data_IF_851228685019
#
_entry.id   IF_851228685019
#
_cell.length_a   1.000
_cell.length_b   1.000
_cell.length_c   1.000
_cell.angle_alpha   90.00
_cell.angle_beta   90.00
_cell.angle_gamma   90.00
#
_symmetry.space_group_name_H-M   'P 1'
#
loop_
_entity.id
_entity.type
_entity.pdbx_description
1 polymer ?
#
# COMPACT_ATOMS: atom_id res chain seq x y z
N UNK A 1 1.22 -20.31 18.03
CA UNK A 1 1.40 -20.68 16.82
C UNK A 1 2.54 -20.25 16.13
N UNK A 2 3.12 -21.40 15.25
CA UNK A 2 4.44 -21.00 14.56
C UNK A 2 3.52 -20.85 13.46
N UNK A 3 3.75 -19.73 12.56
CA UNK A 3 3.40 -19.54 11.36
C UNK A 3 4.51 -20.45 10.49
N UNK A 4 4.52 -21.43 10.10
CA UNK A 4 5.42 -22.17 9.18
C UNK A 4 4.96 -21.45 7.62
N UNK A 5 6.08 -20.31 7.71
CA UNK A 5 5.90 -19.77 6.26
C UNK A 5 7.13 -20.38 5.63
N UNK A 6 6.98 -21.37 4.70
CA UNK A 6 7.69 -22.15 3.57
C UNK A 6 7.97 -21.74 2.60
N UNK A 7 9.19 -21.10 1.84
CA UNK A 7 9.67 -20.91 0.82
C UNK A 7 10.99 -21.88 -0.07
N UNK A 8 10.73 -21.78 -0.94
CA UNK A 8 11.64 -22.31 -2.06
C UNK A 8 12.88 -21.57 -2.86
N UNK A 9 13.93 -21.55 -2.59
CA UNK A 9 15.46 -21.28 -2.81
C UNK A 9 15.59 -22.35 -3.82
N UNK A 10 15.71 -22.04 -5.45
CA UNK A 10 16.95 -23.06 -6.17
C UNK A 10 18.32 -22.37 -6.26
N UNK A 11 19.18 -23.44 -5.93
CA UNK A 11 20.52 -22.93 -6.16
C UNK A 11 21.04 -24.28 -6.08
N UNK A 12 22.08 -24.00 -7.60
CA UNK A 12 23.15 -24.87 -7.84
C UNK A 12 22.33 -26.81 -8.14
N UNK A 13 20.83 -26.39 -8.67
CA UNK A 13 19.86 -27.14 -9.13
C UNK A 13 19.22 -28.14 -8.11
N UNK A 14 19.21 -27.72 -7.33
CA UNK A 14 18.77 -28.33 -5.56
C UNK A 14 17.79 -27.10 -5.40
N UNK A 15 16.47 -27.75 -5.28
CA UNK A 15 15.14 -26.81 -4.09
C UNK A 15 15.26 -27.23 -2.86
N UNK A 16 15.57 -25.90 -2.33
CA UNK A 16 15.59 -25.62 -0.83
C UNK A 16 14.40 -25.47 -0.13
N UNK A 17 14.29 -26.33 1.13
CA UNK A 17 12.64 -25.21 1.64
C UNK A 17 13.64 -24.65 2.73
N UNK A 18 12.44 -23.48 2.40
CA UNK A 18 13.21 -22.28 3.65
C UNK A 18 12.34 -22.37 4.84
N UNK A 19 12.40 -22.31 6.13
CA UNK A 19 12.21 -22.33 7.40
C UNK A 19 13.13 -21.76 8.22
N UNK A 20 12.39 -20.95 9.09
CA UNK A 20 12.91 -20.29 10.23
C UNK A 20 13.75 -21.62 10.98
N UNK A 21 14.76 -21.83 11.77
CA UNK A 21 14.95 -23.25 12.27
C UNK A 21 15.15 -22.53 13.99
N UNK A 22 14.94 -23.60 15.23
CA UNK A 22 14.80 -23.42 16.31
C UNK A 22 15.94 -22.51 16.81
N UNK A 23 17.35 -22.69 16.25
CA UNK A 23 18.29 -22.05 17.06
C UNK A 23 19.30 -21.19 15.81
N UNK A 24 19.73 -20.48 15.37
CA UNK A 24 20.59 -19.22 14.80
C UNK A 24 21.14 -20.34 14.13
N UNK A 25 22.20 -20.99 15.07
CA UNK A 25 23.62 -21.96 14.53
C UNK A 25 22.59 -23.03 13.34
N UNK A 26 21.44 -23.39 13.10
CA UNK A 26 20.57 -23.95 12.56
C UNK A 26 20.15 -23.32 11.17
N UNK A 27 19.65 -22.34 11.79
CA UNK A 27 19.40 -21.23 10.72
C UNK A 27 20.50 -21.15 9.50
N UNK A 28 21.67 -20.36 10.14
CA UNK A 28 23.59 -20.47 9.14
C UNK A 28 23.23 -21.62 8.93
N UNK A 29 23.29 -22.89 9.32
CA UNK A 29 23.35 -24.11 7.83
C UNK A 29 22.62 -24.37 7.27
N UNK A 30 21.44 -23.87 7.53
CA UNK A 30 20.39 -23.68 6.37
C UNK A 30 20.74 -22.60 5.29
N UNK A 31 20.77 -21.39 5.08
CA UNK A 31 21.42 -20.24 4.74
C UNK A 31 22.72 -21.01 3.81
N UNK A 32 23.68 -21.43 4.65
CA UNK A 32 25.25 -21.81 4.12
C UNK A 32 24.87 -22.56 2.77
N UNK A 33 23.87 -23.46 2.97
CA UNK A 33 23.28 -24.46 1.38
C UNK A 33 23.24 -23.67 0.10
N UNK A 34 21.82 -22.27 1.21
CA UNK A 34 21.53 -21.71 0.16
C UNK A 34 22.80 -20.63 -0.80
N UNK A 35 23.57 -19.92 0.06
CA UNK A 35 24.88 -19.33 -0.36
C UNK A 35 26.31 -19.52 -0.71
N UNK A 36 25.96 -20.84 -0.90
CA UNK A 36 26.91 -21.56 -1.52
C UNK A 36 28.19 -21.99 -0.92
N UNK A 37 28.25 -22.04 0.34
CA UNK A 37 29.02 -21.97 1.62
C UNK A 37 29.78 -20.79 1.80
N UNK A 38 28.46 -19.50 2.10
CA UNK A 38 29.33 -18.13 2.58
C UNK A 38 28.57 -18.74 3.84
N UNK A 39 29.58 -18.47 4.90
CA UNK A 39 29.20 -18.52 6.51
C UNK A 39 29.29 -17.09 7.08
N UNK A 40 30.07 -15.96 6.20
CA UNK A 40 29.92 -14.73 6.89
C UNK A 40 28.68 -14.30 6.71
N UNK A 41 28.04 -14.66 5.20
CA UNK A 41 26.79 -13.59 5.16
C UNK A 41 25.29 -14.61 5.40
N UNK A 42 25.59 -15.85 5.45
CA UNK A 42 24.92 -16.72 6.53
C UNK A 42 24.70 -16.71 8.22
N UNK A 43 25.91 -16.64 8.72
CA UNK A 43 25.89 -15.87 9.81
C UNK A 43 24.94 -14.65 10.44
N UNK A 44 25.57 -13.36 9.51
CA UNK A 44 24.56 -12.27 9.51
C UNK A 44 23.54 -12.56 9.45
N UNK A 45 23.15 -12.96 8.41
CA UNK A 45 21.65 -12.79 8.28
C UNK A 45 21.00 -13.51 9.50
N UNK A 46 21.31 -14.73 9.84
CA UNK A 46 20.79 -15.74 11.27
C UNK A 46 20.66 -14.83 12.15
N UNK A 47 21.75 -14.09 12.68
CA UNK A 47 21.88 -13.08 13.76
C UNK A 47 20.26 -12.24 13.29
N UNK A 48 20.63 -11.71 12.46
CA UNK A 48 19.20 -10.52 12.28
C UNK A 48 17.75 -11.21 12.67
N UNK A 49 17.31 -12.22 12.02
CA UNK A 49 16.44 -12.97 11.99
C UNK A 49 15.85 -14.01 13.23
N UNK A 50 17.18 -14.20 14.19
CA UNK A 50 16.62 -14.63 15.32
C UNK A 50 16.79 -13.34 16.33
N UNK A 51 16.89 -12.24 16.04
CA UNK A 51 16.77 -10.90 17.06
C UNK A 51 15.54 -11.02 17.40
N UNK A 52 15.30 -10.75 18.56
CA UNK A 52 13.92 -10.13 19.51
C UNK A 52 13.92 -8.89 19.36
N UNK A 53 12.93 -8.14 18.74
CA UNK A 53 12.32 -7.14 18.60
C UNK A 53 11.10 -6.51 19.82
N UNK A 54 11.61 -5.68 20.36
CA UNK A 54 10.22 -4.91 21.05
C UNK A 54 9.78 -4.30 20.51
N UNK A 55 8.67 -3.83 19.91
CA UNK A 55 7.69 -2.64 19.48
C UNK A 55 6.65 -2.32 20.42
N UNK A 56 6.16 -1.67 20.25
CA UNK A 56 5.49 -0.77 20.82
C UNK A 56 4.61 0.34 20.08
N UNK A 57 3.24 0.18 20.57
CA UNK A 57 2.48 1.23 20.00
C UNK A 57 1.35 1.83 21.11
N UNK A 58 1.32 2.62 22.39
CA UNK A 58 0.17 2.76 23.02
C UNK A 58 -1.19 3.28 22.61
N UNK A 59 -1.45 3.52 21.64
CA UNK A 59 -2.93 3.19 21.24
C UNK A 59 -3.07 1.93 20.68
N UNK A 60 -2.54 1.37 20.16
CA UNK A 60 -2.50 -0.37 19.93
C UNK A 60 -2.57 -1.10 21.05
N UNK A 61 -1.97 -0.61 22.37
CA UNK A 61 -2.03 -1.47 23.34
C UNK A 61 -3.41 -1.28 24.29
N UNK A 62 -3.85 -0.05 23.98
CA UNK A 62 -5.32 0.54 24.61
C UNK A 62 -6.38 -0.41 24.03
N UNK A 63 -6.15 -1.06 22.73
CA UNK A 63 -7.32 -1.39 21.94
C UNK A 63 -7.54 -3.11 22.25
N UNK A 64 -8.90 -3.46 22.78
CA UNK A 64 -9.44 -4.98 23.50
C UNK A 64 -10.04 -5.25 22.22
N UNK A 65 -9.98 -5.49 21.02
CA UNK A 65 -10.37 -6.32 20.01
C UNK A 65 -10.32 -8.01 19.91
N UNK A 66 -11.36 -9.12 20.18
CA UNK A 66 -11.36 -9.94 19.73
C UNK A 66 -12.06 -10.17 18.15
N UNK A 67 -11.14 -10.89 17.62
CA UNK A 67 -11.81 -11.22 16.00
C UNK A 67 -11.18 -12.80 15.53
N UNK A 68 -12.45 -14.00 15.87
CA UNK A 68 -12.28 -14.98 15.92
C UNK A 68 -10.84 -15.53 14.72
N UNK A 69 -10.31 -16.37 15.29
CA UNK A 69 -8.77 -16.88 13.85
C UNK A 69 -8.86 -17.42 12.69
N UNK A 70 -10.10 -18.42 12.88
CA UNK A 70 -10.74 -18.99 11.50
C UNK A 70 -11.09 -18.45 10.44
N UNK A 71 -11.90 -17.27 10.52
CA UNK A 71 -12.09 -16.12 9.51
C UNK A 71 -11.04 -15.72 8.99
N UNK A 72 -9.65 -15.56 9.29
CA UNK A 72 -8.98 -14.77 9.02
C UNK A 72 -7.59 -16.02 7.83
N UNK A 73 -7.64 -14.57 7.15
CA UNK A 73 -6.56 -15.07 6.13
C UNK A 73 -5.50 -13.62 6.16
N UNK A 74 -4.48 -14.41 5.68
CA UNK A 74 -3.14 -13.15 5.97
C UNK A 74 -2.61 -13.06 4.10
N UNK A 75 -2.30 -12.17 3.25
CA UNK A 75 -1.60 -11.91 2.48
C UNK A 75 -0.03 -10.61 2.71
N UNK A 76 0.50 -11.11 2.46
CA UNK A 76 2.26 -10.39 2.46
C UNK A 76 2.83 -10.45 1.48
N UNK A 77 3.41 -8.84 1.44
CA UNK A 77 4.31 -8.60 0.18
C UNK A 77 5.44 -8.32 1.20
N UNK A 78 6.68 -9.07 1.49
CA UNK A 78 7.75 -9.16 2.49
C UNK A 78 8.98 -7.57 2.07
N UNK A 79 8.80 -7.49 0.48
CA UNK A 79 9.33 -6.18 0.30
C UNK A 79 9.18 -5.67 -0.97
N UNK A 80 7.91 -4.74 -1.32
CA UNK A 80 7.79 -4.17 -1.95
C UNK A 80 8.51 -3.42 -2.66
N UNK A 81 8.50 -3.25 -3.76
CA UNK A 81 9.44 -2.61 -5.25
C UNK A 81 10.50 -2.78 -4.85
N UNK A 82 10.88 -4.07 -4.48
CA UNK A 82 12.22 -4.62 -4.82
C UNK A 82 13.35 -3.83 -5.97
N UNK A 83 13.08 -3.53 -7.05
CA UNK A 83 14.16 -3.32 -7.97
C UNK A 83 14.46 -1.61 -7.54
N UNK A 84 13.57 -0.78 -6.29
CA UNK A 84 14.32 0.34 -5.56
C UNK A 84 14.93 -0.53 -4.80
N UNK A 85 14.66 -1.26 -3.78
CA UNK A 85 15.12 -1.80 -2.51
C UNK A 85 16.54 -2.46 -3.43
N UNK A 86 17.08 -3.66 -4.51
CA UNK A 86 18.41 -3.45 -5.20
C UNK A 86 18.62 -1.89 -5.69
N UNK A 87 18.21 -0.94 -5.74
CA UNK A 87 18.89 0.31 -6.71
C UNK A 87 20.03 0.96 -5.60
N UNK A 88 19.01 0.84 -4.26
CA UNK A 88 19.61 1.42 -3.38
C UNK A 88 19.87 3.10 -3.33
N UNK A 89 18.86 4.34 -3.80
CA UNK A 89 19.40 5.25 -4.22
C UNK A 89 18.99 5.98 -2.72
N UNK A 90 19.71 6.20 -2.00
CA UNK A 90 19.47 7.10 -0.71
C UNK A 90 19.06 8.52 -0.76
N UNK A 91 19.59 9.44 -1.52
CA UNK A 91 19.63 10.53 -1.81
C UNK A 91 18.67 11.55 -2.80
N UNK A 92 17.51 11.01 -3.22
CA UNK A 92 16.53 11.26 -4.19
C UNK A 92 15.64 12.25 -3.27
N UNK A 93 14.95 13.34 -3.87
CA UNK A 93 14.58 14.44 -3.29
C UNK A 93 13.11 14.18 -3.64
N UNK A 94 12.15 14.28 -2.53
CA UNK A 94 10.53 14.12 -2.91
C UNK A 94 10.26 15.13 -3.76
N UNK A 95 9.00 15.37 -4.79
CA UNK A 95 8.85 16.35 -4.62
C UNK A 95 7.02 16.41 -4.11
N UNK A 96 7.25 17.35 -3.46
CA UNK A 96 6.08 17.88 -2.94
C UNK A 96 6.08 17.10 -1.44
N UNK A 97 6.83 16.21 -0.94
CA UNK A 97 6.72 14.96 -0.03
C UNK A 97 6.61 13.55 -0.85
N UNK A 98 6.45 13.34 -1.93
CA UNK A 98 6.19 12.16 -2.56
C UNK A 98 7.52 12.43 -3.39
N UNK A 99 8.09 10.55 -2.98
CA UNK A 99 9.36 10.02 -3.70
C UNK A 99 8.93 9.82 -5.27
N UNK A 100 9.83 10.16 -6.25
CA UNK A 100 9.31 9.23 -7.52
C UNK A 100 10.39 7.66 -7.37
N UNK A 101 11.16 7.92 -7.20
CA UNK A 101 12.00 6.69 -6.99
C UNK A 101 13.19 6.45 -5.57
N UNK A 102 13.65 5.54 -4.92
CA UNK A 102 14.75 5.35 -3.91
C UNK A 102 14.27 4.74 -2.63
N UNK A 103 14.95 4.02 -1.96
CA UNK A 103 14.61 3.20 -0.92
C UNK A 103 13.22 3.81 -0.20
N UNK A 104 13.10 5.00 -0.46
CA UNK A 104 11.88 5.89 0.91
C UNK A 104 10.57 5.00 -0.23
N UNK A 105 10.36 4.53 -1.23
CA UNK A 105 9.64 3.93 -1.95
C UNK A 105 9.38 2.10 -1.78
N UNK A 106 10.00 1.73 -0.92
CA UNK A 106 10.01 0.20 -0.59
C UNK A 106 9.49 0.30 1.16
N UNK A 107 8.50 -0.94 0.88
CA UNK A 107 7.24 -1.10 1.78
C UNK A 107 7.44 -2.33 2.58
N UNK A 108 7.14 -2.45 3.47
CA UNK A 108 6.88 -4.17 3.80
C UNK A 108 5.07 -4.12 4.23
N UNK A 109 4.14 -5.30 3.38
CA UNK A 109 2.74 -5.08 3.62
C UNK A 109 1.95 -6.17 4.28
N UNK A 110 1.25 -6.47 4.96
CA UNK A 110 0.76 -7.41 5.90
C UNK A 110 -0.75 -6.99 5.93
N UNK A 111 -1.00 -7.76 5.28
CA UNK A 111 -3.11 -7.08 4.94
C UNK A 111 -3.36 -8.54 5.74
N UNK A 112 -4.34 -8.35 6.58
CA UNK A 112 -5.28 -9.36 7.20
C UNK A 112 -6.95 -9.17 6.07
N UNK A 113 -7.29 -9.86 6.26
CA UNK A 113 -8.64 -10.22 5.55
C UNK A 113 -9.88 -11.43 6.29
N UNK A 114 -10.98 -10.96 5.85
CA UNK A 114 -12.00 -12.10 6.02
C UNK A 114 -11.85 -13.18 5.04
N UNK A 115 -12.09 -14.43 5.33
CA UNK A 115 -11.60 -15.47 4.04
C UNK A 115 -13.28 -15.80 3.66
N UNK A 116 -14.18 -15.66 4.28
CA UNK A 116 -15.60 -15.87 3.81
C UNK A 116 -16.14 -14.55 2.82
N UNK A 117 -16.27 -13.44 3.09
CA UNK A 117 -16.23 -12.37 2.54
C UNK A 117 -15.40 -11.82 1.91
N UNK A 118 -14.39 -12.23 1.80
CA UNK A 118 -12.99 -11.22 1.34
C UNK A 118 -12.77 -9.82 1.62
N UNK A 119 -13.21 -9.24 2.44
CA UNK A 119 -12.90 -8.35 2.57
C UNK A 119 -11.96 -7.98 3.72
N UNK A 120 -11.23 -6.93 3.80
CA UNK A 120 -9.93 -6.47 4.43
C UNK A 120 -10.28 -5.85 5.63
N UNK A 121 -9.83 -6.65 6.97
CA UNK A 121 -9.68 -5.99 8.53
C UNK A 121 -8.70 -5.19 8.83
N UNK A 122 -7.41 -6.00 8.71
CA UNK A 122 -6.26 -5.55 9.15
C UNK A 122 -4.97 -4.68 8.41
N UNK A 123 -4.69 -4.12 8.76
CA UNK A 123 -3.58 -3.75 7.37
C UNK A 123 -2.39 -3.15 8.31
N UNK A 124 -0.65 -3.44 8.06
CA UNK A 124 0.45 -2.85 8.06
C UNK A 124 0.80 -2.55 7.21
N UNK A 125 1.77 -1.38 6.89
CA UNK A 125 2.20 -1.06 6.34
C UNK A 125 3.63 -0.64 6.61
N UNK A 126 4.84 -1.22 6.58
CA UNK A 126 6.26 -0.26 7.01
C UNK A 126 6.89 -0.14 6.46
N UNK A 127 7.74 0.97 6.63
CA UNK A 127 8.48 1.84 5.61
C UNK A 127 9.99 1.60 5.94
N UNK A 128 10.46 0.70 6.12
CA UNK A 128 12.08 0.74 6.30
C UNK A 128 12.78 1.75 6.11
N UNK A 129 12.88 2.44 4.90
CA UNK A 129 13.74 3.66 4.95
C UNK A 129 12.98 5.34 4.81
N UNK A 130 12.85 5.90 5.81
CA UNK A 130 12.29 7.39 5.84
C UNK A 130 13.09 8.75 5.94
N UNK A 131 13.96 8.38 6.91
CA UNK A 131 15.19 8.97 7.16
C UNK A 131 16.54 8.40 7.26
N UNK A 132 17.21 9.00 6.92
CA UNK A 132 18.84 8.62 7.22
C UNK A 132 19.79 9.48 8.08
N UNK A 133 20.32 9.02 8.97
CA UNK A 133 21.19 9.92 9.31
C UNK A 133 22.53 9.89 9.14
N UNK A 134 23.06 11.01 8.36
CA UNK A 134 24.35 11.25 7.59
C UNK A 134 25.78 11.61 8.53
N UNK A 135 25.73 11.18 9.31
CA UNK A 135 26.23 11.01 10.76
C UNK A 135 26.85 9.37 11.05
N UNK A 136 25.86 8.80 10.85
CA UNK A 136 25.73 7.44 11.30
C UNK A 136 25.32 6.51 9.94
N UNK A 137 24.79 6.83 8.86
CA UNK A 137 24.42 6.21 7.60
C UNK A 137 23.11 5.81 8.25
N UNK A 138 22.76 5.39 9.25
CA UNK A 138 21.82 4.62 10.34
C UNK A 138 20.18 5.14 9.42
N UNK A 139 19.56 4.14 8.87
CA UNK A 139 17.94 4.67 8.79
C UNK A 139 16.67 4.54 9.48
N UNK A 140 15.78 5.23 9.94
CA UNK A 140 14.54 5.10 10.70
C UNK A 140 13.83 4.76 9.78
N UNK A 141 13.05 3.91 10.31
CA UNK A 141 11.66 3.71 9.35
C UNK A 141 10.12 3.91 10.00
N UNK A 142 9.54 3.70 9.46
CA UNK A 142 7.95 3.85 9.88
C UNK A 142 7.39 3.03 9.73
N UNK A 143 6.20 2.74 10.73
CA UNK A 143 4.80 1.92 10.55
C UNK A 143 3.74 2.94 10.70
N UNK A 144 2.92 2.16 9.97
CA UNK A 144 1.09 2.38 9.72
C UNK A 144 0.76 1.02 10.17
N UNK A 145 -0.62 1.50 10.80
CA UNK A 145 -1.31 0.17 10.85
C UNK A 145 -3.23 0.80 11.21
N UNK A 146 -4.22 -0.04 10.70
CA UNK A 146 -5.34 0.18 11.01
C UNK A 146 -6.31 -1.14 10.69
N UNK A 147 -7.37 -1.12 11.43
CA UNK A 147 -8.33 -2.15 11.90
C UNK A 147 -9.89 -1.16 11.49
N UNK A 148 -10.50 -2.12 10.60
CA UNK A 148 -12.10 -2.18 10.24
C UNK A 148 -12.48 -3.52 10.28
N UNK A 149 -13.25 -3.61 11.53
CA UNK A 149 -14.09 -4.97 12.30
C UNK A 149 -15.22 -3.88 12.71
N UNK A 150 -16.71 -4.91 12.37
CA UNK A 150 -17.84 -4.77 13.10
C UNK A 150 -18.31 -3.22 13.44
N UNK A 151 -17.72 -2.08 12.68
CA UNK A 151 -18.22 -0.93 13.02
C UNK A 151 -17.44 0.33 13.62
N UNK A 152 -15.90 -0.83 13.80
CA UNK A 152 -15.28 -0.33 14.85
C UNK A 152 -13.70 0.18 13.57
N UNK A 153 -13.23 1.43 13.66
CA UNK A 153 -12.69 1.66 12.79
C UNK A 153 -11.26 2.84 13.49
N UNK A 154 -10.18 2.16 13.52
CA UNK A 154 -8.73 2.82 14.00
C UNK A 154 -7.74 2.59 12.89
N UNK A 155 -6.99 3.43 13.65
CA UNK A 155 -5.39 3.76 12.39
C UNK A 155 -4.54 4.50 13.55
N UNK A 156 -2.99 4.57 13.07
CA UNK A 156 -1.82 5.02 13.60
C UNK A 156 -2.00 6.00 13.23
N UNK A 157 -2.57 7.03 12.48
CA UNK A 157 -3.18 8.14 12.09
C UNK A 157 -3.70 9.18 13.03
N UNK A 158 -4.49 8.30 13.92
CA UNK A 158 -5.50 8.82 14.93
C UNK A 158 -4.79 9.59 16.37
N UNK A 159 -4.78 10.78 16.08
CA UNK A 159 -4.42 11.78 17.53
C UNK A 159 -4.99 11.88 18.67
N UNK A 160 -4.61 10.77 19.67
CA UNK A 160 -5.78 11.16 20.86
C UNK A 160 -5.96 12.02 21.36
N UNK A 161 -4.88 13.47 20.81
CA UNK A 161 -5.71 14.80 21.21
C UNK A 161 -6.55 15.48 20.04
N UNK A 162 -7.25 14.64 19.58
CA UNK A 162 -8.05 15.36 18.24
C UNK A 162 -9.17 15.70 19.01
N UNK A 163 -9.33 14.96 19.84
CA UNK A 163 -11.06 14.75 20.40
C UNK A 163 -11.24 15.53 21.72
N UNK A 164 -10.19 16.25 22.39
CA UNK A 164 -10.13 17.44 23.36
C UNK A 164 -9.63 19.08 23.09
N UNK A 165 -9.54 19.07 21.65
CA UNK A 165 -9.13 20.15 21.06
C UNK A 165 -9.64 21.09 20.51
N UNK A 166 -10.79 20.57 19.65
CA UNK A 166 -11.65 20.73 18.66
C UNK A 166 -12.10 22.48 18.79
N UNK A 167 -11.96 23.17 19.73
CA UNK A 167 -12.08 24.82 19.98
C UNK A 167 -10.97 25.62 19.60
N UNK A 168 -9.28 25.47 19.84
CA UNK A 168 -8.45 26.10 19.72
C UNK A 168 -7.04 26.04 19.18
N UNK A 169 -6.33 26.27 17.93
CA UNK A 169 -4.96 26.04 17.78
C UNK A 169 -4.97 25.16 16.90
N UNK A 170 -5.40 24.61 15.52
CA UNK A 170 -4.52 24.44 14.16
C UNK A 170 -4.22 25.90 13.69
N UNK A 171 -3.07 26.22 14.11
CA UNK A 171 -2.58 26.94 13.31
C UNK A 171 -2.32 26.72 11.66
N UNK A 172 -2.69 26.92 10.29
CA UNK A 172 -2.43 26.55 9.20
C UNK A 172 -0.74 26.73 8.53
N UNK A 173 -1.14 25.69 8.02
CA UNK A 173 0.49 25.26 7.46
C UNK A 173 -0.16 26.50 6.14
N UNK A 174 0.80 27.75 5.93
CA UNK A 174 0.60 28.46 5.40
C UNK A 174 -0.09 28.46 4.02
N UNK A 175 -1.43 28.41 3.82
CA UNK A 175 -1.85 29.07 2.82
C UNK A 175 -1.39 30.62 2.51
N UNK A 176 -0.67 30.77 1.56
CA UNK A 176 -0.81 31.71 0.74
C UNK A 176 -2.19 32.33 0.41
N UNK A 177 -2.64 33.63 1.18
CA UNK A 177 -4.39 33.91 0.87
C UNK A 177 -3.94 35.35 -0.27
N UNK A 178 -3.46 34.89 -1.10
CA UNK A 178 -3.52 35.79 -2.26
C UNK A 178 -4.59 34.76 -3.88
N UNK A 179 -5.54 35.28 -3.77
CA UNK A 179 -6.84 35.36 -4.51
C UNK A 179 -7.36 33.99 -4.62
N UNK A 180 -8.68 34.66 -4.57
CA UNK A 180 -10.10 33.68 -4.00
C UNK A 180 -10.02 33.30 -5.83
N UNK A 181 -9.54 32.18 -6.19
CA UNK A 181 -9.63 31.28 -7.34
C UNK A 181 -9.75 29.99 -6.42
N UNK A 182 -10.71 29.40 -6.72
CA UNK A 182 -10.85 27.65 -6.85
C UNK A 182 -9.76 26.82 -7.88
N UNK A 183 -8.83 26.37 -7.08
CA UNK A 183 -7.81 25.29 -8.25
C UNK A 183 -9.23 24.91 -9.39
N UNK A 184 -8.36 25.36 -10.62
CA UNK A 184 -9.39 24.58 -11.79
C UNK A 184 -9.04 22.96 -11.92
N UNK A 185 -8.50 22.92 -10.95
CA UNK A 185 -7.79 21.19 -10.78
C UNK A 185 -8.21 20.39 -9.37
N UNK A 186 -9.31 20.44 -8.60
CA UNK A 186 -9.45 20.05 -7.61
C UNK A 186 -8.84 18.76 -6.54
N UNK A 187 -8.19 17.76 -7.71
CA UNK A 187 -8.01 16.52 -7.42
C UNK A 187 -6.36 16.84 -7.72
N UNK A 188 -5.66 15.21 -6.65
CA UNK A 188 -3.97 15.12 -6.49
C UNK A 188 -4.28 13.67 -6.82
N UNK A 189 -2.85 12.93 -8.09
CA UNK A 189 -3.00 11.48 -8.33
C UNK A 189 -1.54 11.21 -8.13
N UNK A 190 -1.59 9.92 -7.45
CA UNK A 190 -0.10 9.09 -7.75
C UNK A 190 -0.65 8.27 -8.64
N UNK A 191 0.69 7.85 -9.87
CA UNK A 191 0.75 7.21 -10.61
C UNK A 191 1.99 6.49 -10.75
N UNK A 192 1.57 5.21 -11.53
CA UNK A 192 2.89 4.58 -12.10
C UNK A 192 3.49 5.07 -13.09
N UNK A 193 5.26 5.13 -13.59
CA UNK A 193 5.47 5.52 -14.73
C UNK A 193 5.12 4.96 -15.92
N UNK A 194 5.11 3.58 -15.68
CA UNK A 194 4.64 2.68 -16.64
C UNK A 194 2.79 3.10 -17.22
N UNK A 195 2.32 3.80 -16.61
CA UNK A 195 0.96 4.44 -16.74
C UNK A 195 0.30 4.31 -18.49
N UNK A 196 -0.98 4.29 -18.20
CA UNK A 196 -1.36 4.15 -20.14
C UNK A 196 -1.50 5.31 -20.49
N UNK A 197 -1.31 5.95 -21.87
CA UNK A 197 -1.58 7.31 -22.52
C UNK A 197 -3.06 7.78 -22.14
N UNK A 198 -4.25 7.30 -22.71
CA UNK A 198 -5.72 7.85 -22.58
C UNK A 198 -5.88 8.06 -20.85
N UNK A 199 -5.20 7.35 -19.93
CA UNK A 199 -5.27 7.87 -18.58
C UNK A 199 -4.49 8.84 -18.12
N UNK A 200 -3.40 8.80 -18.12
CA UNK A 200 -2.40 9.90 -18.16
C UNK A 200 -2.78 11.29 -18.86
N UNK A 201 -3.76 11.29 -19.72
CA UNK A 201 -4.43 11.99 -20.51
C UNK A 201 -5.52 12.89 -20.13
N UNK A 202 -6.01 11.59 -19.16
CA UNK A 202 -7.41 11.92 -18.88
C UNK A 202 -7.24 12.92 -17.82
N UNK A 203 -6.17 12.22 -16.69
CA UNK A 203 -5.80 12.81 -15.20
C UNK A 203 -5.27 14.25 -15.55
N UNK A 204 -4.32 14.83 -16.55
CA UNK A 204 -3.79 16.00 -17.09
C UNK A 204 -4.95 16.91 -17.06
N UNK A 205 -6.15 16.76 -17.27
CA UNK A 205 -7.67 17.38 -17.38
C UNK A 205 -8.24 17.48 -16.01
N UNK A 206 -8.11 16.55 -15.25
CA UNK A 206 -9.23 16.11 -13.82
C UNK A 206 -7.44 17.38 -12.62
N UNK A 207 -6.45 16.69 -13.29
CA UNK A 207 -5.90 16.84 -11.84
C UNK A 207 -4.55 18.30 -12.26
N UNK A 208 -4.20 18.35 -13.35
CA UNK A 208 -3.68 19.51 -14.18
C UNK A 208 -1.70 19.03 -13.82
N UNK A 209 -1.04 19.70 -13.15
CA UNK A 209 0.43 19.83 -12.45
C UNK A 209 0.63 18.81 -11.40
N UNK A 210 -1.25 18.60 -10.89
CA UNK A 210 -0.96 17.79 -9.64
C UNK A 210 -0.67 16.22 -9.81
N UNK A 211 -0.17 15.38 -11.06
CA UNK A 211 -0.38 14.13 -10.98
C UNK A 211 1.75 13.60 -10.71
N UNK A 212 1.68 12.48 -9.70
CA UNK A 212 2.96 12.35 -9.06
C UNK A 212 3.29 11.09 -9.86
N UNK A 213 4.45 10.80 -10.04
CA UNK A 213 4.97 9.53 -10.74
C UNK A 213 5.96 8.87 -8.97
N UNK A 214 5.35 7.50 -8.71
CA UNK A 214 5.87 7.24 -7.65
C UNK A 214 6.20 5.21 -8.07
N UNK A 215 7.71 4.79 -7.54
CA UNK A 215 7.58 3.64 -7.35
C UNK A 215 6.90 2.91 -6.75
N UNK A 216 6.89 1.29 -6.54
CA UNK A 216 6.54 1.02 -5.01
C UNK A 216 4.66 0.70 -4.88
N UNK A 217 4.31 -0.33 -5.44
CA UNK A 217 2.78 -0.51 -5.30
C UNK A 217 2.10 0.04 -3.44
N UNK A 218 2.81 -0.10 -2.59
CA UNK A 218 2.52 0.05 -1.43
C UNK A 218 2.80 1.35 -0.90
N UNK A 219 4.21 1.36 -1.93
CA UNK A 219 4.43 3.10 -1.18
C UNK A 219 2.92 4.09 -2.30
N UNK A 220 2.61 4.10 -3.52
CA UNK A 220 2.02 4.73 -3.83
C UNK A 220 0.48 4.66 -2.78
N UNK A 221 0.13 3.31 -2.22
CA UNK A 221 -0.84 3.82 -1.56
C UNK A 221 -0.99 4.80 -0.25
N UNK A 222 0.32 4.47 0.38
CA UNK A 222 0.59 4.93 1.40
C UNK A 222 0.59 6.63 1.47
N UNK A 223 0.98 6.86 0.03
CA UNK A 223 0.72 8.28 -0.39
C UNK A 223 -0.94 8.52 0.08
N UNK A 224 -1.93 7.89 -0.29
CA UNK A 224 -3.02 8.49 -0.65
C UNK A 224 -3.65 8.00 1.33
N UNK A 225 -2.92 6.93 1.90
CA UNK A 225 -2.99 6.73 3.31
C UNK A 225 -3.09 8.07 4.37
N UNK A 226 -1.58 8.66 4.21
CA UNK A 226 -1.49 9.83 4.26
C UNK A 226 -1.68 10.78 4.38
N UNK A 227 -2.69 11.27 3.02
CA UNK A 227 -3.33 12.28 2.42
C UNK A 227 -1.95 13.51 1.77
N UNK A 228 -1.05 12.66 1.40
CA UNK A 228 -0.37 13.18 0.12
C UNK A 228 -0.89 13.57 -0.97
N UNK A 229 -1.72 12.67 -1.80
CA UNK A 229 -2.44 12.65 -3.09
C UNK A 229 -3.92 12.29 -2.25
N UNK A 230 -4.52 12.68 -2.94
CA UNK A 230 -6.33 12.49 -3.12
C UNK A 230 -6.21 10.60 -3.80
N UNK A 231 -5.55 10.70 -4.91
CA UNK A 231 -6.05 9.50 -5.72
C UNK A 231 -4.81 8.68 -5.46
N UNK A 232 -4.53 7.47 -5.80
CA UNK A 232 -3.92 6.41 -7.15
C UNK A 232 -4.52 5.63 -7.44
N UNK A 233 -4.18 5.90 -8.70
CA UNK A 233 -4.98 5.56 -10.23
C UNK A 233 -3.73 4.25 -10.52
N UNK A 234 -3.99 2.78 -10.50
CA UNK A 234 -2.98 2.11 -11.67
C UNK A 234 -4.03 1.31 -12.45
N UNK A 235 -4.14 1.26 -14.23
CA UNK A 235 -4.68 0.90 -15.45
C UNK A 235 -4.13 -0.95 -15.54
N UNK A 236 -3.16 -1.31 -15.08
CA UNK A 236 -2.25 -2.45 -15.61
C UNK A 236 -3.01 -3.81 -14.65
N UNK A 237 -2.85 -4.89 -15.22
CA UNK A 237 -3.43 -6.51 -14.42
C UNK A 237 -1.60 -6.57 -13.45
N UNK A 238 -0.93 -6.01 -13.30
CA UNK A 238 0.23 -6.33 -12.50
C UNK A 238 0.08 -6.16 -10.98
N UNK A 239 -0.65 -5.60 -10.49
CA UNK A 239 -0.27 -5.66 -9.24
C UNK A 239 -1.51 -6.72 -8.40
N UNK A 240 -1.43 -7.46 -7.35
CA UNK A 240 -1.96 -8.37 -6.85
C UNK A 240 -2.96 -8.24 -5.83
N UNK A 241 -3.25 -8.98 -5.01
CA UNK A 241 -3.56 -9.16 -3.46
C UNK A 241 -2.79 -8.72 -2.48
N UNK A 242 -1.66 -9.51 -2.69
CA UNK A 242 -0.67 -8.55 -1.19
C UNK A 242 -0.02 -7.45 -1.71
N UNK A 243 -0.10 -6.42 -2.74
CA UNK A 243 0.00 -5.27 -2.98
C UNK A 243 -0.80 -4.20 -2.32
N UNK A 244 -2.13 -5.12 -2.22
CA UNK A 244 -3.03 -3.85 -2.15
C UNK A 244 -3.65 -4.09 -0.83
N UNK A 245 -3.78 -5.23 -0.42
CA UNK A 245 -4.50 -5.99 1.21
C UNK A 245 -4.49 -4.96 2.27
N UNK A 246 -3.40 -4.76 2.73
CA UNK A 246 -2.48 -4.24 3.90
C UNK A 246 -3.24 -2.72 3.74
N UNK A 247 -3.05 -1.72 2.66
CA UNK A 247 -3.20 -0.77 2.27
C UNK A 247 -4.87 -0.50 2.61
N UNK A 248 -5.16 -1.31 1.98
CA UNK A 248 -6.97 -1.22 1.61
C UNK A 248 -7.52 -1.32 2.82
N UNK A 249 -7.40 -2.23 3.79
CA UNK A 249 -7.58 -2.59 5.34
C UNK A 249 -7.72 -0.84 6.22
N UNK A 250 -6.33 -0.19 5.70
CA UNK A 250 -5.97 0.93 6.46
C UNK A 250 -6.81 2.30 5.64
N UNK A 251 -7.11 2.39 4.55
CA UNK A 251 -8.16 3.16 3.97
C UNK A 251 -9.62 3.08 4.40
N UNK A 252 -9.80 1.66 4.67
CA UNK A 252 -11.17 1.32 4.79
C UNK A 252 -11.76 2.18 6.37
N UNK A 253 -10.56 1.83 7.40
CA UNK A 253 -10.80 2.10 8.91
C UNK A 253 -10.80 3.83 8.31
N UNK A 254 -10.05 4.63 7.30
CA UNK A 254 -10.41 5.59 7.25
C UNK A 254 -11.91 6.61 6.66
N UNK A 255 -12.39 5.70 6.20
CA UNK A 255 -13.59 5.63 5.29
C UNK A 255 -13.72 5.61 4.33
N UNK A 256 -12.40 5.52 3.09
CA UNK A 256 -12.10 4.99 2.12
C UNK A 256 -12.21 3.60 1.73
N UNK A 257 -11.21 3.68 0.73
CA UNK A 257 -10.87 2.11 -0.04
C UNK A 257 -9.89 1.76 -0.91
N UNK A 258 -10.57 0.54 -1.47
CA UNK A 258 -10.01 0.24 -2.88
C UNK A 258 -10.50 -0.49 -3.72
N UNK A 259 -11.12 0.45 -5.00
CA UNK A 259 -12.18 -0.20 -6.02
C UNK A 259 -11.58 -0.53 -7.28
N UNK A 260 -12.26 -1.64 -8.09
CA UNK A 260 -11.68 -1.49 -9.50
C UNK A 260 -12.11 -1.01 -10.45
N UNK A 261 -10.84 0.09 -10.95
CA UNK A 261 -11.21 0.84 -12.37
C UNK A 261 -11.96 0.33 -13.26
N UNK A 262 -11.43 -0.97 -14.03
CA UNK A 262 -12.39 -0.97 -15.06
C UNK A 262 -14.21 -1.16 -14.59
N UNK A 263 -14.47 -1.98 -13.19
CA UNK A 263 -15.77 -1.85 -13.22
C UNK A 263 -16.18 -0.32 -12.63
N UNK A 264 -15.33 0.27 -12.04
CA UNK A 264 -16.27 1.61 -11.93
C UNK A 264 -15.97 2.49 -13.33
N UNK A 265 -15.23 2.40 -14.77
CA UNK A 265 -15.66 2.57 -15.81
C UNK A 265 -16.94 2.46 -16.71
N UNK A 266 -17.23 1.24 -16.66
CA UNK A 266 -18.04 0.57 -17.36
C UNK A 266 -19.10 0.55 -16.40
N UNK A 267 -19.34 0.92 -14.91
CA UNK A 267 -20.44 1.53 -14.47
C UNK A 267 -21.74 2.15 -14.56
N UNK A 268 -22.73 1.63 -14.75
CA UNK A 268 -23.77 2.02 -15.05
C UNK A 268 -24.63 3.40 -14.24
N UNK A 269 -25.20 4.55 -14.63
CA UNK A 269 -25.65 5.67 -13.84
C UNK A 269 -26.81 4.63 -12.95
N UNK A 270 -27.04 3.74 -13.25
CA UNK A 270 -28.42 2.79 -12.88
C UNK A 270 -27.69 1.61 -11.64
N UNK A 271 -27.12 1.30 -11.77
CA UNK A 271 -26.01 0.44 -10.74
C UNK A 271 -26.29 1.27 -9.25
N UNK A 272 -26.24 0.01 -8.30
CA UNK A 272 -26.32 0.51 -6.79
C UNK A 272 -25.76 1.37 -6.10
N UNK A 273 -25.99 1.29 -5.15
CA UNK A 273 -25.66 2.37 -4.30
C UNK A 273 -23.82 2.12 -3.71
N UNK A 274 -23.28 0.22 -3.97
CA UNK A 274 -21.89 -0.40 -3.55
C UNK A 274 -20.72 0.32 -4.72
N UNK A 275 -19.78 0.53 -4.40
CA UNK A 275 -18.90 0.70 -5.20
C UNK A 275 -18.17 -0.75 -5.39
N UNK A 276 -17.08 -0.88 -6.72
CA UNK A 276 -16.97 -2.72 -6.84
C UNK A 276 -15.80 -2.60 -6.05
N UNK A 277 -15.87 -2.54 -4.66
CA UNK A 277 -14.49 -3.07 -3.40
C UNK A 277 -13.25 -4.21 -4.70
N UNK A 278 -12.02 -3.79 -4.20
CA UNK A 278 -11.37 -4.83 -4.20
C UNK A 278 -11.42 -5.90 -3.50
N UNK A 279 -12.13 -7.19 -3.79
CA UNK A 279 -12.06 -8.50 -2.68
C UNK A 279 -10.52 -9.25 -2.78
N UNK A 280 -9.92 -10.36 -1.51
CA UNK A 280 -8.88 -10.89 -0.99
C UNK A 280 -9.16 -12.50 -1.11
N UNK A 281 -10.48 -12.77 -1.18
CA UNK A 281 -10.51 -14.11 -1.11
C UNK A 281 -10.81 -14.93 -2.30
N UNK A 282 -11.31 -14.36 -3.60
CA UNK A 282 -11.37 -14.99 -4.83
C UNK A 282 -10.21 -15.11 -6.03
N UNK A 283 -9.67 -15.99 -6.43
CA UNK A 283 -8.99 -15.91 -7.50
C UNK A 283 -9.41 -15.44 -8.89
N UNK A 284 -8.92 -14.69 -10.02
CA UNK A 284 -9.45 -14.70 -11.23
C UNK A 284 -9.80 -16.03 -12.11
N UNK A 285 -10.96 -16.14 -12.62
CA UNK A 285 -11.24 -17.27 -13.08
C UNK A 285 -10.47 -17.51 -14.52
N UNK A 286 -10.09 -18.98 -14.76
CA UNK A 286 -8.97 -18.85 -16.06
C UNK A 286 -7.92 -18.78 -15.87
N UNK A 287 -7.54 -17.87 -15.03
CA UNK A 287 -5.94 -17.62 -14.80
C UNK A 287 -5.29 -18.97 -13.93
N UNK A 288 -3.80 -18.55 -14.29
CA UNK A 288 -3.00 -19.78 -13.76
C UNK A 288 -1.59 -18.99 -12.87
N UNK A 289 -1.02 -20.03 -12.21
CA UNK A 289 -0.10 -19.28 -11.20
C UNK A 289 -0.18 -17.68 -10.65
N UNK A 290 0.87 -16.88 -10.87
CA UNK A 290 0.40 -15.81 -9.72
C UNK A 290 -0.24 -15.24 -10.48
N UNK A 291 -0.97 -15.14 -11.52
CA UNK A 291 -2.23 -13.97 -11.99
C UNK A 291 -3.58 -14.45 -11.78
N UNK A 292 -3.16 -15.50 -11.00
CA UNK A 292 -4.80 -16.03 -10.26
C UNK A 292 -4.78 -15.13 -9.15
N UNK A 293 -4.05 -13.87 -8.86
CA UNK A 293 -4.05 -13.21 -7.68
C UNK A 293 -4.34 -11.84 -8.15
N UNK A 294 -3.95 -11.73 -9.49
CA UNK A 294 -3.58 -10.34 -10.00
C UNK A 294 -5.12 -9.17 -9.41
N UNK A 295 -5.01 -8.05 -9.76
CA UNK A 295 -5.94 -7.02 -9.41
C UNK A 295 -6.25 -6.53 -10.90
N UNK A 296 -6.96 -7.43 -11.69
CA UNK A 296 -7.60 -7.75 -13.22
C UNK A 296 -8.22 -6.58 -13.33
N UNK A 297 -7.79 -5.64 -14.57
CA UNK A 297 -8.64 -4.11 -14.25
C UNK A 297 -8.17 -2.84 -14.27
N UNK A 298 -7.04 -3.15 -13.06
CA UNK A 298 -6.82 -2.33 -12.52
C UNK A 298 -6.96 -1.54 -11.11
N UNK A 299 -6.67 -0.46 -10.50
CA UNK A 299 -7.28 -0.04 -8.65
C UNK A 299 -7.20 1.38 -8.80
N UNK A 300 -8.65 1.58 -8.17
CA UNK A 300 -8.25 3.10 -7.44
C UNK A 300 -8.17 3.42 -5.63
N UNK A 301 -7.47 3.65 -5.34
CA UNK A 301 -6.59 3.81 -3.96
C UNK A 301 -7.58 5.18 -3.70
N UNK A 302 -8.39 5.26 -3.01
CA UNK A 302 -8.96 6.56 -2.41
C UNK A 302 -9.40 6.49 -0.92
N UNK A 303 -9.18 8.18 -0.29
CA UNK A 303 -9.39 8.10 1.30
C UNK A 303 -10.73 8.37 1.70
N UNK A 304 -11.44 9.08 0.82
CA UNK A 304 -13.03 9.52 0.88
C UNK A 304 -13.69 9.14 -0.18
N UNK A 305 -14.82 8.67 -0.38
CA UNK A 305 -16.01 8.03 -0.88
C UNK A 305 -16.18 9.26 -1.79
N UNK A 306 -16.69 10.53 -1.13
CA UNK A 306 -17.35 11.45 -1.60
C UNK A 306 -16.61 11.97 -3.07
N UNK A 307 -14.80 12.15 -2.74
CA UNK A 307 -14.01 12.61 -3.41
C UNK A 307 -13.66 11.84 -4.72
N UNK A 308 -13.56 10.26 -4.11
CA UNK A 308 -14.01 9.71 -5.39
C UNK A 308 -14.81 9.78 -6.68
N UNK A 309 -15.99 9.82 -5.98
CA UNK A 309 -17.08 10.18 -6.96
C UNK A 309 -16.97 11.10 -7.73
N UNK A 310 -16.76 12.15 -7.10
CA UNK A 310 -16.39 13.88 -7.81
C UNK A 310 -15.15 13.33 -8.89
N UNK A 311 -14.55 12.92 -8.61
CA UNK A 311 -13.05 12.56 -9.05
C UNK A 311 -13.34 11.55 -10.56
N UNK A 312 -14.09 10.68 -9.98
CA UNK A 312 -14.98 9.44 -11.40
C UNK A 312 -15.29 10.22 -12.17
N UNK A 313 -16.61 11.14 -11.49
CA UNK A 313 -17.41 11.83 -12.56
C UNK A 313 -16.72 12.56 -14.00
N UNK A 314 -15.51 13.03 -13.39
CA UNK A 314 -14.74 14.10 -14.23
C UNK A 314 -13.49 12.88 -14.96
N UNK A 315 -13.16 12.08 -14.57
CA UNK A 315 -12.44 11.54 -15.12
C UNK A 315 -13.33 10.67 -16.51
N UNK A 316 -14.52 10.41 -16.02
CA UNK A 316 -14.96 9.42 -17.22
C UNK A 316 -15.32 10.33 -18.32
N UNK A 317 -15.70 11.88 -18.24
CA UNK A 317 -16.13 12.93 -19.15
C UNK A 317 -14.33 12.96 -19.97
N UNK A 318 -13.32 12.50 -19.64
CA UNK A 318 -12.98 12.95 -20.38
C UNK A 318 -11.68 11.34 -20.78
N UNK A 319 -12.22 10.55 -20.48
CA UNK A 319 -12.03 8.91 -21.13
C UNK A 319 -13.11 8.91 -22.39
N UNK A 320 -13.86 9.48 -22.40
CA UNK A 320 -15.25 9.28 -23.65
C UNK A 320 -14.75 9.65 -24.69
N UNK A 321 -14.26 8.94 -26.03
CA UNK A 321 -14.13 9.97 -27.52
C UNK A 321 -15.05 11.24 -27.47
N UNK A 322 -14.49 11.95 -28.26
CA UNK A 322 -15.20 13.38 -28.54
C UNK A 322 -15.89 13.39 -29.67
N UNK A 323 -17.01 12.03 -29.92
CA UNK A 323 -17.70 11.64 -30.99
C UNK A 323 -19.09 11.93 -30.85
N UNK A 324 -19.78 12.64 -29.63
CA UNK A 324 -21.33 12.25 -29.23
C UNK A 324 -22.13 13.90 -28.83
N UNK A 325 -21.43 15.32 -29.63
CA UNK A 325 -22.22 15.78 -29.71
C UNK A 325 -21.86 16.70 -31.06
N UNK A 326 -22.64 16.36 -31.83
CA UNK A 326 -23.59 17.05 -33.03
C UNK A 326 -24.81 17.46 -32.75
#
# INVERSE_FOLDING_TARGET
MSLLMIWSVFTLGEKIIMRLCPTEEETVDLLNKVLSGNKLASEALAKVVHQDVIFTDPALDSIEISIPQDILAIWVDPIDSTYQYIKGSADIKSNQGIFPSGLQCVTILIGVYDIQTGVPLMGVINQPFVSQDLGTLRWKGQCYWGLSYMGTNIHSLQSPLSARNSREARSPVTANPSSGAESPHPFSAVISTSEKEPIKAALTRVCGERIFRAAGAGYKSLCVVLGLVDIYIFSEDTTFKWDSCAAHAILRAMGGGMVDLKECLERHPQAGLDLPQLVYHVGNEGAAGVDQWANKGGLIAYRSRKQLEAFLSLLIQHLAPKDTHT
#
